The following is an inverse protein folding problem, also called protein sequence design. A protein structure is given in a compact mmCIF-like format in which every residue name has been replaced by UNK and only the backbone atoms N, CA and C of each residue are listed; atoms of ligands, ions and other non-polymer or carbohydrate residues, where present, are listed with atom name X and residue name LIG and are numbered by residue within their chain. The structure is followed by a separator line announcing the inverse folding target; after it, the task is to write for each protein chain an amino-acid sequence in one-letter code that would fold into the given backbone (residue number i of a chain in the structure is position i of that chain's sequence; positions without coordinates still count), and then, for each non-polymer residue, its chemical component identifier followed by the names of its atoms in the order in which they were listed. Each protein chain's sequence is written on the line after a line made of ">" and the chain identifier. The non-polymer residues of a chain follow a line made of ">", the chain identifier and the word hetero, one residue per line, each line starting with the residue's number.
data_IF_988706024066
#
_entry.id   IF_988706024066
#
_cell.length_a   1.000
_cell.length_b   1.000
_cell.length_c   1.000
_cell.angle_alpha   90.00
_cell.angle_beta   90.00
_cell.angle_gamma   90.00
#
_symmetry.space_group_name_H-M   'P 1'
#
loop_
_entity.id
_entity.type
_entity.pdbx_description
1 polymer ?
#
# COMPACT_ATOMS: atom_id res chain seq x y z
N UNK A 1 -4.89 25.92 7.47
CA UNK A 1 -5.02 25.00 6.38
C UNK A 1 -4.48 25.52 5.17
N UNK A 2 -3.70 25.07 4.46
CA UNK A 2 -2.75 25.77 3.23
C UNK A 2 -3.57 24.97 2.12
N UNK A 3 -5.04 24.42 2.17
CA UNK A 3 -5.99 23.72 0.87
C UNK A 3 -5.75 21.97 0.87
N UNK A 4 -5.17 21.56 1.81
CA UNK A 4 -4.60 20.27 1.23
C UNK A 4 -5.92 19.48 2.25
N UNK A 5 -6.64 18.45 1.26
CA UNK A 5 -7.76 17.67 1.63
C UNK A 5 -7.78 16.47 2.05
N UNK A 6 -6.40 16.08 2.30
CA UNK A 6 -6.02 14.68 2.54
C UNK A 6 -4.42 14.18 3.17
N UNK A 7 -4.54 13.44 3.26
CA UNK A 7 -2.58 13.27 3.95
C UNK A 7 -2.05 11.89 3.42
N UNK A 8 -0.92 12.23 2.81
CA UNK A 8 -0.07 11.06 2.56
C UNK A 8 1.02 10.32 4.04
N UNK A 9 0.96 8.97 3.82
CA UNK A 9 2.00 8.28 5.08
C UNK A 9 2.54 7.43 4.10
N UNK A 10 3.60 7.51 4.65
CA UNK A 10 5.06 6.87 3.86
C UNK A 10 5.45 5.89 5.30
N UNK A 11 4.81 5.94 6.03
CA UNK A 11 5.23 5.24 7.59
C UNK A 11 4.90 3.89 7.81
N UNK A 12 4.27 3.00 6.92
CA UNK A 12 4.12 1.53 6.57
C UNK A 12 5.16 0.97 5.44
N UNK A 13 6.43 2.01 4.96
CA UNK A 13 7.23 1.35 4.50
C UNK A 13 8.37 0.73 5.03
N UNK A 14 8.84 -0.57 4.79
CA UNK A 14 9.76 -1.24 5.68
C UNK A 14 11.19 -0.76 6.27
N UNK A 15 11.58 0.17 5.46
CA UNK A 15 13.11 0.37 5.40
C UNK A 15 12.78 2.02 6.55
N UNK A 16 11.56 2.54 6.03
CA UNK A 16 11.39 3.94 7.08
C UNK A 16 10.79 3.11 8.30
N UNK A 17 10.22 2.19 8.51
CA UNK A 17 10.20 1.56 9.79
C UNK A 17 11.04 1.25 10.41
N UNK A 18 12.72 0.76 10.17
CA UNK A 18 13.44 0.12 9.90
C UNK A 18 14.52 1.51 10.47
N UNK A 19 14.44 2.47 10.36
CA UNK A 19 14.89 3.56 10.45
C UNK A 19 14.04 4.78 11.52
N UNK A 20 13.82 4.47 11.71
CA UNK A 20 12.49 5.77 12.50
C UNK A 20 11.83 5.09 13.83
N UNK A 21 11.71 5.40 14.66
CA UNK A 21 10.77 4.43 15.90
C UNK A 21 9.35 5.13 15.87
N UNK A 22 9.03 4.07 14.82
CA UNK A 22 7.62 4.18 14.10
C UNK A 22 6.80 3.19 14.96
N UNK A 23 5.88 4.03 15.93
CA UNK A 23 5.09 2.77 16.75
C UNK A 23 4.00 1.30 15.88
N UNK A 24 3.65 0.31 16.33
CA UNK A 24 2.72 -0.35 14.91
C UNK A 24 1.77 0.47 15.55
N UNK A 25 0.82 0.15 13.96
CA UNK A 25 -0.45 1.07 13.99
C UNK A 25 -1.68 0.76 14.60
N UNK A 26 -1.56 0.03 15.33
CA UNK A 26 -2.44 -0.98 15.96
C UNK A 26 -2.71 -0.46 17.70
N UNK A 27 -1.44 0.32 17.80
CA UNK A 27 -1.35 0.93 18.83
C UNK A 27 -1.74 2.04 19.51
N UNK A 28 -2.16 1.81 21.10
CA UNK A 28 -3.09 3.23 21.65
C UNK A 28 -2.07 4.78 20.72
N UNK A 29 -1.48 4.78 20.97
CA UNK A 29 -0.82 6.06 20.62
C UNK A 29 -1.59 6.63 19.46
N UNK A 30 -1.85 6.23 18.16
CA UNK A 30 -2.18 5.95 17.20
C UNK A 30 -4.24 6.40 17.05
N UNK A 31 -4.66 6.05 18.52
CA UNK A 31 -5.80 5.70 18.19
C UNK A 31 -6.97 7.19 18.31
N UNK A 32 -6.00 8.26 18.99
CA UNK A 32 -6.47 9.80 18.94
C UNK A 32 -6.56 10.34 17.45
N UNK A 33 -5.07 9.90 16.61
CA UNK A 33 -4.56 10.27 15.28
C UNK A 33 -6.07 9.53 14.42
N UNK A 34 -6.19 8.06 14.10
CA UNK A 34 -7.26 7.39 13.64
C UNK A 34 -8.50 7.78 13.64
N UNK A 35 -8.84 7.82 15.18
CA UNK A 35 -10.64 8.58 15.44
C UNK A 35 -10.76 10.08 14.73
N UNK A 36 -9.43 10.92 14.68
CA UNK A 36 -9.81 12.02 14.16
C UNK A 36 -9.91 11.89 12.44
N UNK A 37 -8.94 11.27 12.01
CA UNK A 37 -9.09 11.04 10.62
C UNK A 37 -10.57 10.34 10.08
N UNK A 38 -11.04 9.51 11.03
CA UNK A 38 -12.07 8.95 10.43
C UNK A 38 -13.74 9.69 10.65
N UNK A 39 -13.25 10.56 12.19
CA UNK A 39 -14.81 11.80 12.72
C UNK A 39 -14.41 12.60 11.73
N UNK A 40 -13.50 13.54 11.03
CA UNK A 40 -13.67 14.53 10.12
C UNK A 40 -13.45 14.05 8.63
N UNK A 41 -13.68 12.93 8.18
CA UNK A 41 -13.51 12.01 6.83
C UNK A 41 -12.07 12.75 6.06
N UNK A 42 -11.50 12.38 7.32
CA UNK A 42 -10.33 12.81 6.12
C UNK A 42 -9.62 12.12 5.31
N UNK A 43 -9.52 11.79 3.97
CA UNK A 43 -8.42 11.12 3.24
C UNK A 43 -7.56 10.25 3.56
N UNK A 44 -6.99 9.25 3.52
CA UNK A 44 -5.42 8.71 4.06
C UNK A 44 -5.17 8.06 2.59
N UNK A 45 -4.06 8.75 2.26
CA UNK A 45 -3.37 7.72 1.15
C UNK A 45 -2.16 6.91 1.54
N UNK A 46 -2.06 5.76 2.13
CA UNK A 46 -0.93 5.22 2.99
C UNK A 46 -0.06 3.92 2.41
N UNK A 47 1.07 4.11 2.50
CA UNK A 47 2.03 2.94 1.66
C UNK A 47 2.22 2.26 2.86
N UNK A 48 1.78 0.87 2.71
CA UNK A 48 2.11 -0.13 3.77
C UNK A 48 2.52 -1.12 2.85
N UNK A 49 3.96 -1.71 3.25
CA UNK A 49 4.29 -3.04 2.89
C UNK A 49 5.34 -2.74 1.44
N UNK A 50 5.69 -3.65 1.14
CA UNK A 50 6.58 -3.47 0.14
C UNK A 50 6.37 -5.04 -0.62
N UNK A 51 7.04 -5.42 -2.12
CA UNK A 51 6.07 -7.40 -2.45
C UNK A 51 6.49 -7.93 -1.47
N UNK A 52 6.02 -9.42 -0.97
CA UNK A 52 6.23 -10.22 -0.39
C UNK A 52 7.98 -10.69 -0.37
N UNK A 53 8.18 -11.29 -1.99
CA UNK A 53 9.26 -10.98 -2.28
C UNK A 53 10.51 -10.04 -1.52
N UNK A 54 10.44 -9.41 -1.72
CA UNK A 54 11.57 -8.74 -0.88
C UNK A 54 11.85 -9.01 0.43
N UNK A 55 11.10 -9.91 1.00
CA UNK A 55 11.44 -10.85 2.34
C UNK A 55 12.24 -12.39 2.04
N UNK A 56 11.97 -12.54 1.11
CA UNK A 56 12.71 -13.95 0.40
C UNK A 56 13.86 -13.63 -0.23
N UNK A 57 15.13 -14.25 -0.04
CA UNK A 57 16.11 -14.09 -0.48
C UNK A 57 16.37 -14.89 -1.68
N UNK A 58 15.74 -16.27 -2.01
CA UNK A 58 15.86 -16.37 -3.22
C UNK A 58 14.71 -16.29 -4.33
N UNK A 59 13.68 -15.29 -4.08
CA UNK A 59 12.61 -14.48 -4.82
C UNK A 59 13.04 -13.16 -5.34
N UNK A 60 13.93 -12.11 -4.41
CA UNK A 60 14.02 -10.84 -4.31
C UNK A 60 15.04 -10.98 -5.63
N UNK A 61 14.81 -9.99 -6.88
CA UNK A 61 15.55 -9.83 -7.78
C UNK A 61 17.02 -8.87 -7.08
N UNK A 62 18.11 -8.83 -7.88
CA UNK A 62 19.16 -8.16 -8.19
C UNK A 62 19.08 -6.85 -7.80
N UNK A 63 17.98 -6.04 -9.12
CA UNK A 63 17.71 -4.96 -8.65
C UNK A 63 16.82 -5.00 -7.64
N UNK A 64 16.18 -5.22 -6.83
CA UNK A 64 15.53 -5.05 -5.84
C UNK A 64 16.50 -5.11 -4.61
N UNK A 65 17.67 -5.87 -4.66
CA UNK A 65 18.50 -5.82 -3.82
C UNK A 65 19.55 -4.33 -3.71
N UNK A 66 19.94 -4.21 -4.62
CA UNK A 66 20.99 -3.33 -5.09
C UNK A 66 20.47 -2.06 -4.68
N UNK A 67 18.69 -1.74 -4.83
CA UNK A 67 18.03 -0.53 -4.48
C UNK A 67 17.52 -0.84 -2.62
N UNK A 68 17.94 -1.42 -2.05
CA UNK A 68 18.00 -1.49 -0.37
C UNK A 68 16.47 -2.53 -0.17
N UNK A 69 15.80 -2.72 -1.11
CA UNK A 69 14.87 -3.83 -0.98
C UNK A 69 14.44 -5.35 -0.68
N UNK A 70 16.22 -5.39 0.19
CA UNK A 70 15.67 -6.80 0.56
C UNK A 70 15.52 -6.79 2.71
N UNK A 71 14.47 -7.39 2.26
CA UNK A 71 13.97 -7.09 4.16
C UNK A 71 14.66 -8.34 5.00
N UNK A 72 15.52 -8.24 5.72
CA UNK A 72 15.82 -9.43 6.79
C UNK A 72 14.99 -9.78 8.14
N UNK A 73 14.98 -10.53 9.26
CA UNK A 73 14.44 -10.41 10.05
C UNK A 73 14.97 -9.55 11.18
N UNK A 74 15.27 -8.19 11.43
CA UNK A 74 15.57 -6.89 11.53
C UNK A 74 14.36 -5.75 11.07
N UNK A 75 13.73 -6.16 10.27
CA UNK A 75 12.90 -5.64 9.38
C UNK A 75 11.49 -5.78 9.91
N UNK A 76 10.27 -4.89 10.14
CA UNK A 76 8.52 -5.18 10.54
C UNK A 76 8.36 -6.47 9.32
N UNK A 77 8.13 -7.34 10.45
CA UNK A 77 7.52 -8.44 9.27
C UNK A 77 6.16 -8.20 8.17
N UNK A 78 6.41 -8.82 7.23
CA UNK A 78 5.16 -8.43 6.10
C UNK A 78 3.62 -8.30 6.17
N UNK A 79 3.41 -9.93 7.22
CA UNK A 79 2.38 -9.73 7.66
C UNK A 79 1.64 -9.15 9.18
N UNK A 80 2.92 -8.66 10.01
CA UNK A 80 2.35 -8.14 10.55
C UNK A 80 1.74 -6.87 10.41
N UNK A 81 2.46 -5.80 9.93
CA UNK A 81 2.10 -5.28 9.46
C UNK A 81 0.49 -5.18 8.41
N UNK A 82 0.04 -5.91 7.94
CA UNK A 82 -1.29 -6.51 7.50
C UNK A 82 -1.99 -6.61 8.44
N UNK A 83 -1.74 -7.29 9.77
CA UNK A 83 -2.28 -7.87 11.04
C UNK A 83 -2.81 -6.67 11.92
N UNK A 84 -1.65 -5.21 11.49
CA UNK A 84 -2.05 -4.28 12.11
C UNK A 84 -2.82 -3.35 11.47
N UNK A 85 -3.20 -3.08 10.60
CA UNK A 85 -3.70 -2.32 9.93
C UNK A 85 -5.54 -3.19 9.25
N UNK A 86 -5.18 -4.27 9.89
CA UNK A 86 -6.75 -5.06 10.19
C UNK A 86 -7.77 -4.65 11.15
N UNK A 87 -6.76 -4.56 12.38
CA UNK A 87 -6.76 -4.25 13.35
C UNK A 87 -7.19 -2.48 13.64
N UNK A 88 -6.61 -1.81 13.23
CA UNK A 88 -7.15 0.12 12.81
C UNK A 88 -8.50 -0.30 11.56
N UNK A 89 -9.21 -1.02 10.83
CA UNK A 89 -10.11 -1.22 9.94
C UNK A 89 -11.20 -1.58 10.88
N UNK A 90 -10.91 -2.85 11.91
CA UNK A 90 -11.93 -3.12 12.47
C UNK A 90 -12.46 -1.98 13.65
N UNK A 91 -11.38 -1.48 14.27
CA UNK A 91 -11.81 -0.07 15.06
C UNK A 91 -12.43 0.93 14.74
N UNK A 92 -11.85 1.34 13.58
CA UNK A 92 -12.59 2.65 12.36
C UNK A 92 -13.00 2.49 11.08
N UNK A 93 -14.26 1.40 11.44
CA UNK A 93 -14.81 1.15 10.03
C UNK A 93 -15.44 1.87 9.16
N UNK A 94 -15.18 3.32 9.64
CA UNK A 94 -15.58 4.62 8.48
C UNK A 94 -14.32 4.92 8.11
N UNK A 95 -12.76 5.00 8.82
CA UNK A 95 -11.50 5.70 7.95
C UNK A 95 -11.73 5.74 6.77
N UNK A 96 -11.62 6.83 5.56
CA UNK A 96 -10.93 6.71 4.11
C UNK A 96 -9.86 6.46 3.96
N UNK A 97 -9.29 5.10 3.65
CA UNK A 97 -8.14 4.71 3.57
C UNK A 97 -7.69 4.47 2.11
N UNK A 98 -6.84 4.44 1.32
CA UNK A 98 -6.61 4.42 0.29
C UNK A 98 -4.98 3.42 -0.01
N UNK A 99 -4.52 2.27 -0.63
CA UNK A 99 -3.35 2.11 -0.28
C UNK A 99 -3.07 1.88 -2.15
N UNK A 100 -1.82 2.48 -2.12
CA UNK A 100 -1.00 2.40 -3.56
C UNK A 100 -0.46 1.08 -3.81
N UNK A 101 -0.27 0.97 -4.74
CA UNK A 101 0.49 -0.50 -5.16
C UNK A 101 -0.26 -2.20 -5.44
N UNK A 102 -1.86 -1.84 -5.43
CA UNK A 102 -2.72 -2.90 -5.33
C UNK A 102 -2.27 -3.24 -3.59
N UNK A 103 -2.04 -2.22 -2.68
CA UNK A 103 -1.64 -2.95 -1.38
C UNK A 103 -0.29 -4.34 -1.19
N UNK A 104 0.26 -4.15 -2.53
CA UNK A 104 1.05 -5.53 -2.58
C UNK A 104 0.58 -7.01 -2.54
N UNK A 105 -0.55 -6.42 -2.49
CA UNK A 105 -1.48 -8.49 -2.36
C UNK A 105 -1.79 -8.87 -4.11
N UNK A 106 -1.21 -8.62 -5.07
CA UNK A 106 -1.41 -8.69 -6.38
C UNK A 106 -1.45 -10.05 -6.73
N UNK A 107 -0.36 -10.75 -6.01
CA UNK A 107 -0.46 -12.63 -6.32
C UNK A 107 -1.27 -13.07 -5.18
N UNK A 108 -1.98 -12.43 -4.51
CA UNK A 108 -3.06 -13.15 -3.25
C UNK A 108 -4.59 -12.40 -3.68
N UNK A 109 -5.04 -12.07 -4.87
CA UNK A 109 -6.41 -11.60 -4.89
C UNK A 109 -7.62 -12.26 -4.20
N UNK A 110 -7.77 -13.26 -3.69
CA UNK A 110 -8.32 -13.96 -2.93
C UNK A 110 -8.37 -13.49 -1.64
N UNK A 111 -7.61 -13.36 -0.95
CA UNK A 111 -7.32 -12.56 0.42
C UNK A 111 -7.32 -10.90 0.07
N UNK A 112 -6.67 -10.72 -0.83
CA UNK A 112 -7.72 -8.98 -1.08
C UNK A 112 -9.01 -8.54 -1.78
N UNK A 113 -9.77 -9.86 -2.22
CA UNK A 113 -10.93 -10.10 -2.06
C UNK A 113 -12.02 -10.08 -0.67
N UNK A 114 -10.94 -10.87 -0.06
CA UNK A 114 -11.96 -10.81 1.33
C UNK A 114 -11.86 -9.86 2.05
N UNK A 115 -10.68 -9.22 2.21
CA UNK A 115 -10.19 -7.71 2.80
C UNK A 115 -11.35 -7.07 2.16
N UNK A 116 -11.54 -6.51 0.65
CA UNK A 116 -12.10 -5.66 0.05
C UNK A 116 -14.09 -5.78 0.60
N UNK A 117 -14.54 -7.08 0.99
CA UNK A 117 -15.72 -7.71 1.32
C UNK A 117 -15.89 -7.22 2.64
N UNK A 118 -14.92 -7.24 3.44
CA UNK A 118 -15.11 -7.15 4.45
C UNK A 118 -15.05 -5.59 5.23
N UNK A 119 -13.96 -5.03 4.55
CA UNK A 119 -13.97 -3.33 4.59
C UNK A 119 -14.53 -2.36 3.59
N UNK A 120 -15.80 -2.31 3.93
CA UNK A 120 -15.59 -0.95 2.84
C UNK A 120 -15.27 0.79 2.68
N UNK A 121 -14.78 0.39 3.63
CA UNK A 121 -13.61 1.58 3.96
C UNK A 121 -12.71 2.07 3.20
N UNK A 122 -11.84 0.66 2.63
CA UNK A 122 -10.75 0.58 2.47
C UNK A 122 -10.64 0.31 0.44
N UNK A 123 -10.06 0.92 0.22
CA UNK A 123 -9.46 1.51 -1.37
C UNK A 123 -8.31 0.93 -1.95
N UNK A 124 -7.91 0.61 -3.07
CA UNK A 124 -6.65 0.15 -3.59
C UNK A 124 -6.71 1.24 -5.22
N UNK A 125 -5.14 1.36 -5.55
CA UNK A 125 -4.79 2.00 -6.97
C UNK A 125 -3.53 0.89 -7.46
N UNK A 126 -4.04 1.48 -8.66
CA UNK A 126 -2.99 0.67 -9.75
C UNK A 126 -1.79 1.44 -9.63
N UNK A 127 -1.19 1.72 -9.20
CA UNK A 127 -0.02 2.32 -9.15
C UNK A 127 0.96 1.63 -9.77
N UNK A 128 2.00 1.91 -10.48
CA UNK A 128 3.12 0.77 -10.93
C UNK A 128 3.84 0.16 -9.47
N UNK A 129 4.14 -0.85 -9.67
CA UNK A 129 4.96 -2.09 -8.17
C UNK A 129 6.19 -2.57 -9.71
N UNK A 130 6.76 -3.22 -8.99
CA UNK A 130 7.27 -3.65 -9.67
C UNK A 130 6.99 -5.40 -10.52
N UNK A 131 6.41 -5.65 -9.44
CA UNK A 131 5.53 -6.91 -9.71
C UNK A 131 4.22 -6.72 -10.22
N UNK A 132 3.38 -5.85 -10.29
CA UNK A 132 1.93 -5.91 -10.36
C UNK A 132 1.65 -6.56 -11.41
N UNK A 133 1.57 -5.97 -12.68
CA UNK A 133 1.20 -6.40 -13.79
C UNK A 133 2.00 -7.65 -14.24
N UNK A 134 2.55 -8.35 -13.75
CA UNK A 134 3.58 -9.35 -14.13
C UNK A 134 2.48 -10.26 -13.29
N UNK A 135 2.26 -10.09 -11.89
CA UNK A 135 0.95 -11.04 -10.96
C UNK A 135 -0.12 -10.70 -11.39
N UNK A 136 -0.73 -9.70 -12.21
CA UNK A 136 -2.20 -10.28 -12.64
C UNK A 136 -2.02 -10.57 -14.15
N UNK A 137 -0.78 -10.98 -14.76
CA UNK A 137 -1.10 -10.94 -16.08
C UNK A 137 -0.92 -13.06 -15.94
N UNK A 138 -0.60 -13.23 -14.60
CA UNK A 138 -0.20 -15.14 -14.36
C UNK A 138 -2.06 -15.60 -14.55
N UNK A 139 -2.72 -15.05 -14.23
CA UNK A 139 -4.16 -15.53 -14.48
C UNK A 139 -5.06 -14.22 -14.69
N UNK A 140 -5.02 -13.81 -15.81
CA UNK A 140 -5.94 -12.75 -16.18
C UNK A 140 -7.32 -12.85 -16.03
N UNK A 141 -8.17 -14.36 -16.35
CA UNK A 141 -9.47 -14.34 -16.06
C UNK A 141 -9.87 -14.14 -14.43
N UNK A 142 -8.77 -14.53 -13.57
CA UNK A 142 -9.24 -13.93 -11.89
C UNK A 142 -9.48 -13.10 -12.02
N UNK A 143 -7.75 -11.81 -12.62
CA UNK A 143 -7.76 -10.12 -12.25
C UNK A 143 -8.72 -9.74 -13.17
N UNK A 144 -9.28 -10.14 -14.01
CA UNK A 144 -10.76 -9.35 -14.67
C UNK A 144 -11.67 -9.60 -14.04
N UNK A 145 -11.99 -11.10 -13.47
CA UNK A 145 -13.45 -10.99 -12.49
C UNK A 145 -13.27 -9.66 -10.97
N UNK A 146 -11.44 -9.76 -10.80
CA UNK A 146 -11.56 -8.95 -9.66
C UNK A 146 -12.08 -7.46 -10.02
N UNK A 147 -11.43 -7.03 -11.44
CA UNK A 147 -11.67 -5.69 -11.54
C UNK A 147 -12.99 -5.17 -11.75
N UNK A 148 -13.83 -6.45 -12.35
CA UNK A 148 -15.65 -5.96 -12.52
C UNK A 148 -16.23 -5.90 -11.00
N UNK A 149 -15.42 -6.94 -9.90
CA UNK A 149 -16.06 -6.37 -9.17
C UNK A 149 -15.79 -6.00 -7.72
N UNK A 150 -14.61 -5.02 -7.75
CA UNK A 150 -14.02 -4.01 -7.50
C UNK A 150 -13.29 -3.03 -8.08
N UNK A 151 -14.36 -2.26 -9.33
CA UNK A 151 -14.32 -1.33 -10.04
C UNK A 151 -14.57 0.02 -9.27
N UNK A 152 -15.27 0.30 -8.44
CA UNK A 152 -15.63 1.28 -7.52
C UNK A 152 -14.36 1.61 -6.38
N UNK A 153 -13.74 0.56 -6.41
CA UNK A 153 -12.97 0.52 -5.08
C UNK A 153 -11.47 0.52 -5.45
N UNK A 154 -10.93 0.58 -6.70
CA UNK A 154 -9.85 0.69 -7.81
C UNK A 154 -9.68 2.17 -8.11
N UNK A 155 -9.16 2.82 -7.35
CA UNK A 155 -8.23 4.24 -8.36
C UNK A 155 -7.21 3.85 -9.25
N UNK A 156 -7.00 5.25 -10.18
CA UNK A 156 -5.64 4.94 -11.11
C UNK A 156 -4.76 5.84 -10.02
N UNK A 157 -3.52 5.10 -10.42
CA UNK A 157 -2.00 5.80 -9.25
C UNK A 157 -1.06 6.00 -10.48
N UNK A 158 -0.10 6.88 -10.85
CA UNK A 158 1.17 6.42 -11.58
C UNK A 158 2.26 6.90 -10.63
N UNK A 159 2.17 6.84 -9.30
CA UNK A 159 3.89 7.53 -8.61
C UNK A 159 4.32 8.38 -9.53
N UNK A 160 4.19 9.50 -10.75
CA UNK A 160 5.29 10.15 -11.27
C UNK A 160 4.99 11.32 -10.27
N UNK A 161 6.27 11.44 -9.50
CA UNK A 161 6.90 12.53 -8.45
C UNK A 161 7.19 13.71 -9.57
N UNK A 162 7.34 14.78 -9.12
CA UNK A 162 7.11 16.06 -8.96
C UNK A 162 8.62 16.52 -10.32
N UNK A 163 9.33 15.59 -9.84
CA UNK A 163 11.05 15.89 -10.32
C UNK A 163 11.10 15.43 -11.90
N UNK A 164 9.94 14.62 -12.00
CA UNK A 164 9.92 14.15 -13.35
C UNK A 164 9.05 15.28 -14.30
N UNK A 165 8.30 16.14 -13.79
CA UNK A 165 7.26 17.54 -14.72
C UNK A 165 8.86 18.35 -14.61
N UNK A 166 9.76 18.29 -13.92
CA UNK A 166 10.66 19.68 -13.80
C UNK A 166 12.52 19.12 -15.06
N UNK A 167 11.91 18.05 -15.49
CA UNK A 167 13.55 17.43 -15.92
C UNK A 167 12.62 18.21 -17.52
N UNK A 168 14.08 18.89 -18.23
CA UNK A 168 13.92 19.27 -19.52
C UNK A 168 13.60 18.36 -20.39
N UNK A 169 13.62 17.32 -20.36
CA UNK A 169 13.07 15.92 -20.96
C UNK A 169 12.47 15.36 -20.48
N UNK A 170 11.22 14.76 -20.90
CA UNK A 170 10.58 14.17 -20.54
C UNK A 170 11.19 12.10 -20.20
N UNK A 171 11.98 11.58 -19.48
CA UNK A 171 12.64 10.19 -19.69
C UNK A 171 11.00 9.44 -19.96
N UNK A 172 10.65 9.12 -20.79
CA UNK A 172 9.59 8.17 -21.45
C UNK A 172 10.38 6.43 -20.57
N UNK A 173 9.45 6.25 -19.44
CA UNK A 173 9.49 4.87 -18.80
C UNK A 173 9.64 4.05 -20.12
N UNK A 174 10.34 3.67 -20.36
CA UNK A 174 10.80 2.25 -20.84
C UNK A 174 10.77 0.87 -20.34
#
# INVERSE_FOLDING_TARGET
>A
TKGCTGIKMLEGKPNIRKYYPIPDFDQSVWEDYWAYLEQEQIPVYMHVNDPEEFWDASQVTEFAKKAGWFYDETYVNNEDQYRQMQNVFERHPKLRILFPHFYFMSRQLPRLSELLDQFENVRIDITPGSELFYNLSEDREHATRFFEKYQDRICYGSDIGARVLVAEEPKLLS
#
